data_IF_427424620608
#
_entry.id   IF_427424620608
#
_cell.length_a   1.000
_cell.length_b   1.000
_cell.length_c   1.000
_cell.angle_alpha   90.00
_cell.angle_beta   90.00
_cell.angle_gamma   90.00
#
_symmetry.space_group_name_H-M   'P 1'
#
loop_
_entity.id
_entity.type
_entity.pdbx_description
1 polymer ?
#
# COMPACT_ATOMS: atom_id res chain seq x y z
N UNK A 1 -4.27 -23.76 11.68
CA UNK A 1 -2.44 -22.89 11.96
C UNK A 1 -2.50 -22.43 10.62
N UNK A 2 -1.33 -21.66 10.86
CA UNK A 2 -1.06 -21.10 10.04
C UNK A 2 -0.01 -21.91 8.71
N UNK A 3 -0.73 -21.04 7.42
CA UNK A 3 0.23 -21.89 6.39
C UNK A 3 1.26 -20.51 5.91
N UNK A 4 2.26 -21.09 5.59
CA UNK A 4 2.98 -20.21 4.45
C UNK A 4 3.50 -21.11 3.90
N UNK A 5 3.46 -20.70 2.42
CA UNK A 5 3.20 -20.81 0.73
C UNK A 5 4.54 -20.06 0.29
N UNK A 6 5.89 -20.69 -0.07
CA UNK A 6 6.91 -20.23 -0.62
C UNK A 6 7.05 -20.21 -2.18
N UNK A 7 7.09 -18.64 -2.99
CA UNK A 7 6.77 -19.34 -4.57
C UNK A 7 7.66 -18.61 -5.12
N UNK A 8 8.78 -19.51 -5.53
CA UNK A 8 9.49 -19.62 -5.88
C UNK A 8 9.79 -18.96 -7.56
N UNK A 9 10.94 -17.70 -7.92
CA UNK A 9 11.06 -17.18 -9.20
C UNK A 9 10.05 -18.16 -9.96
N UNK A 10 9.61 -16.80 -10.82
CA UNK A 10 8.68 -17.87 -12.44
C UNK A 10 7.59 -16.60 -12.41
N UNK A 11 7.12 -17.10 -13.57
CA UNK A 11 5.84 -16.20 -14.57
C UNK A 11 4.95 -17.64 -13.94
N UNK A 12 3.89 -17.61 -13.58
CA UNK A 12 2.59 -18.47 -13.20
C UNK A 12 0.95 -17.76 -14.14
N UNK A 13 0.85 -18.07 -14.77
CA UNK A 13 -0.16 -18.04 -15.72
C UNK A 13 -1.49 -18.62 -15.16
N UNK A 14 -2.19 -17.98 -14.30
CA UNK A 14 -3.07 -18.57 -13.58
C UNK A 14 -4.28 -17.42 -12.66
N UNK A 15 -5.02 -17.83 -12.52
CA UNK A 15 -6.37 -17.45 -11.14
C UNK A 15 -6.61 -18.18 -10.32
N UNK A 16 -5.85 -17.39 -8.63
CA UNK A 16 -5.71 -17.42 -7.80
C UNK A 16 -7.02 -16.48 -7.01
N UNK A 17 -7.71 -17.81 -6.66
CA UNK A 17 -8.06 -17.42 -4.92
C UNK A 17 -8.68 -18.25 -3.99
N UNK A 18 -8.35 -17.39 -3.28
CA UNK A 18 -8.27 -17.73 -1.56
C UNK A 18 -9.70 -17.65 -0.71
N UNK A 19 -10.38 -18.84 -0.38
CA UNK A 19 -11.35 -19.05 0.18
C UNK A 19 -11.24 -18.58 1.65
N UNK A 20 -12.83 -18.15 1.94
CA UNK A 20 -12.72 -17.74 3.17
C UNK A 20 -12.66 -18.45 4.58
N UNK A 21 -12.69 -19.85 4.37
CA UNK A 21 -12.29 -20.79 5.13
C UNK A 21 -10.94 -21.53 5.81
N UNK A 22 -10.28 -20.18 4.76
CA UNK A 22 -8.74 -20.36 4.70
C UNK A 22 -7.69 -19.34 5.49
N UNK A 23 -7.84 -19.32 6.57
CA UNK A 23 -7.12 -17.87 7.40
C UNK A 23 -5.80 -18.36 7.51
N UNK A 24 -5.02 -17.43 7.79
CA UNK A 24 -3.94 -17.46 8.46
C UNK A 24 -3.21 -18.02 7.51
N UNK A 25 -3.02 -17.60 6.21
CA UNK A 25 -2.33 -18.15 4.72
C UNK A 25 -1.34 -16.50 4.37
N UNK A 26 0.02 -17.00 4.24
CA UNK A 26 0.86 -16.02 4.02
C UNK A 26 2.06 -16.84 2.62
N UNK A 27 1.26 -15.54 1.55
CA UNK A 27 2.08 -16.25 0.08
C UNK A 27 3.24 -15.40 -0.14
N UNK A 28 4.40 -15.66 0.33
CA UNK A 28 5.58 -15.30 -0.05
C UNK A 28 6.63 -15.48 -1.69
N UNK A 29 6.32 -14.27 -2.03
CA UNK A 29 7.70 -14.83 -3.36
C UNK A 29 9.04 -14.93 -3.19
N UNK A 30 10.07 -15.25 -3.51
CA UNK A 30 11.08 -14.75 -3.52
C UNK A 30 11.86 -13.87 -3.94
N UNK A 31 11.53 -13.05 -4.59
CA UNK A 31 11.91 -12.08 -5.69
C UNK A 31 10.42 -11.21 -5.74
N UNK A 32 10.07 -9.94 -5.36
CA UNK A 32 9.36 -8.83 -5.79
C UNK A 32 9.18 -9.29 -7.24
N UNK A 33 9.96 -8.67 -8.12
CA UNK A 33 10.12 -8.56 -9.68
C UNK A 33 10.48 -10.01 -10.26
N UNK A 34 10.90 -10.99 -9.73
CA UNK A 34 11.25 -12.31 -10.48
C UNK A 34 9.89 -13.25 -10.12
N UNK A 35 9.19 -13.56 -9.19
CA UNK A 35 8.15 -13.61 -8.81
C UNK A 35 6.94 -13.26 -9.12
N UNK A 36 6.05 -13.63 -10.40
CA UNK A 36 4.83 -13.35 -10.94
C UNK A 36 3.93 -14.12 -11.17
N UNK A 37 2.33 -13.50 -10.92
CA UNK A 37 1.38 -14.08 -11.30
C UNK A 37 0.76 -13.25 -12.06
N UNK A 38 0.54 -13.62 -13.28
CA UNK A 38 -0.21 -13.14 -14.15
C UNK A 38 -1.43 -13.40 -14.88
N UNK A 39 -2.41 -13.15 -15.26
CA UNK A 39 -4.13 -13.67 -16.10
C UNK A 39 -4.73 -12.17 -16.35
N UNK A 40 -5.29 -12.57 -17.56
CA UNK A 40 -6.38 -11.56 -17.88
C UNK A 40 -7.80 -11.67 -17.54
N UNK A 41 -8.00 -10.88 -16.52
CA UNK A 41 -9.60 -11.29 -15.88
C UNK A 41 -10.02 -10.07 -15.88
N UNK A 42 -11.22 -9.41 -16.21
CA UNK A 42 -11.77 -8.35 -16.25
C UNK A 42 -13.87 -8.70 -16.74
N UNK A 43 -14.19 -7.13 -16.45
CA UNK A 43 -15.54 -7.22 -16.50
C UNK A 43 -16.21 -7.68 -17.52
N UNK A 44 -15.66 -7.63 -19.24
CA UNK A 44 -16.51 -8.27 -19.77
C UNK A 44 -16.38 -9.86 -19.92
N UNK A 45 -15.36 -10.50 -18.96
CA UNK A 45 -15.08 -11.97 -18.64
C UNK A 45 -15.84 -12.50 -17.71
N UNK A 46 -15.73 -11.63 -16.67
CA UNK A 46 -16.66 -12.32 -15.50
C UNK A 46 -17.65 -11.09 -14.56
N UNK A 47 -17.51 -10.03 -15.13
CA UNK A 47 -18.76 -9.25 -14.46
C UNK A 47 -19.85 -9.19 -14.17
N UNK A 48 -20.78 -10.21 -14.59
CA UNK A 48 -21.92 -10.74 -14.61
C UNK A 48 -22.05 -11.35 -13.26
N UNK A 49 -20.65 -11.83 -12.80
CA UNK A 49 -20.90 -13.15 -11.55
C UNK A 49 -21.11 -12.54 -10.08
N UNK A 50 -21.99 -12.77 -9.56
CA UNK A 50 -22.63 -12.71 -7.96
C UNK A 50 -21.19 -12.73 -7.38
N UNK A 51 -20.42 -11.65 -6.79
CA UNK A 51 -19.35 -12.22 -5.91
C UNK A 51 -17.88 -11.37 -6.44
N UNK A 52 -17.95 -10.66 -7.42
CA UNK A 52 -16.61 -9.79 -7.92
C UNK A 52 -15.93 -11.06 -8.75
N UNK A 53 -16.25 -11.72 -9.38
CA UNK A 53 -14.84 -12.98 -10.01
C UNK A 53 -14.37 -12.09 -11.07
N UNK A 54 -13.68 -10.81 -11.28
CA UNK A 54 -13.19 -10.71 -12.37
C UNK A 54 -11.59 -10.01 -11.78
N UNK A 55 -11.33 -10.53 -10.73
CA UNK A 55 -10.09 -10.30 -10.44
C UNK A 55 -8.99 -11.47 -10.62
N UNK A 56 -7.90 -11.18 -11.12
CA UNK A 56 -6.96 -12.36 -10.86
C UNK A 56 -6.91 -13.50 -9.86
N UNK A 57 -6.46 -12.38 -8.99
CA UNK A 57 -6.38 -12.92 -7.08
C UNK A 57 -7.27 -11.89 -6.48
N UNK A 58 -8.25 -13.06 -6.17
CA UNK A 58 -9.45 -12.96 -4.92
C UNK A 58 -8.69 -14.01 -3.63
N UNK A 59 -8.96 -12.77 -2.61
CA UNK A 59 -8.81 -13.22 -1.34
C UNK A 59 -10.00 -12.79 -0.60
N UNK A 60 -10.76 -13.65 -0.08
CA UNK A 60 -11.54 -13.79 0.76
C UNK A 60 -11.50 -14.20 2.76
N UNK A 61 -10.05 -14.65 2.72
CA UNK A 61 -9.83 -15.36 4.10
C UNK A 61 -9.64 -13.98 5.04
N UNK A 62 -9.59 -14.21 6.36
CA UNK A 62 -9.11 -13.55 7.03
C UNK A 62 -7.33 -14.08 7.58
N UNK A 63 -6.63 -12.71 8.25
CA UNK A 63 -5.80 -13.07 8.23
C UNK A 63 -4.53 -13.26 7.16
N UNK A 64 -5.08 -12.85 6.37
CA UNK A 64 -3.90 -13.09 4.82
C UNK A 64 -2.89 -12.24 4.47
N UNK A 65 -1.95 -12.71 4.28
CA UNK A 65 -0.45 -11.69 3.73
C UNK A 65 0.16 -12.50 2.11
N UNK A 66 -0.11 -11.42 1.49
CA UNK A 66 0.87 -11.62 0.53
C UNK A 66 1.83 -10.93 0.19
N UNK A 67 3.21 -10.90 0.25
CA UNK A 67 4.48 -10.35 0.29
C UNK A 67 5.22 -10.53 -0.83
N UNK A 68 6.21 -9.57 -0.98
CA UNK A 68 7.07 -10.11 -1.92
C UNK A 68 6.98 -10.43 -3.34
N UNK A 69 6.23 -9.69 -3.64
CA UNK A 69 5.55 -10.93 -5.32
C UNK A 69 4.96 -10.09 -5.74
N UNK A 70 5.19 -10.39 -7.85
CA UNK A 70 4.17 -9.23 -8.48
C UNK A 70 2.58 -9.83 -8.81
N UNK A 71 2.18 -9.13 -8.58
CA UNK A 71 0.54 -9.80 -9.41
C UNK A 71 0.18 -8.69 -10.67
N UNK A 72 0.29 -9.01 -11.64
CA UNK A 72 -0.21 -8.42 -13.12
C UNK A 72 -1.66 -8.77 -13.73
N UNK A 73 -2.53 -8.39 -13.91
CA UNK A 73 -3.74 -8.52 -14.90
C UNK A 73 -3.38 -8.02 -16.05
N UNK A 74 -3.03 -9.27 -16.86
CA UNK A 74 -2.87 -8.05 -17.92
C UNK A 74 -3.80 -8.06 -19.00
N UNK A 75 -4.94 -7.97 -18.76
CA UNK A 75 -6.08 -7.18 -19.55
C UNK A 75 -5.82 -6.07 -20.35
N UNK A 76 -5.45 -5.92 -21.49
CA UNK A 76 -5.01 -4.86 -22.13
C UNK A 76 -5.39 -3.72 -22.18
N UNK A 77 -4.93 -2.66 -22.31
CA UNK A 77 -6.10 -0.87 -22.01
C UNK A 77 -6.84 -0.72 -22.69
N UNK A 78 -8.14 -0.16 -22.06
CA UNK A 78 -9.30 0.08 -22.60
C UNK A 78 -10.23 -1.81 -22.40
N UNK A 79 -9.57 -2.81 -21.81
CA UNK A 79 -10.13 -3.71 -21.72
C UNK A 79 -11.12 -4.00 -20.95
N UNK A 80 -11.99 -3.21 -20.27
CA UNK A 80 -13.01 -2.61 -19.06
C UNK A 80 -11.63 -3.21 -17.61
N UNK A 81 -12.72 -3.00 -16.58
CA UNK A 81 -12.43 -2.93 -15.24
C UNK A 81 -11.64 -4.45 -14.70
N UNK A 82 -10.51 -4.33 -14.37
CA UNK A 82 -9.27 -5.70 -14.43
C UNK A 82 -8.47 -5.49 -13.06
N UNK A 83 -9.31 -6.20 -11.71
CA UNK A 83 -7.91 -6.21 -10.62
C UNK A 83 -7.19 -7.33 -10.81
N UNK A 84 -6.12 -6.69 -10.45
CA UNK A 84 -5.10 -7.05 -10.03
C UNK A 84 -5.23 -8.07 -8.83
N UNK A 85 -5.46 -7.27 -7.40
CA UNK A 85 -5.66 -7.93 -6.55
C UNK A 85 -7.43 -7.50 -6.05
N UNK A 86 -7.93 -8.20 -4.92
CA UNK A 86 -9.18 -8.49 -4.89
C UNK A 86 -9.35 -8.54 -3.63
N UNK A 87 -8.95 -8.37 -1.99
CA UNK A 87 -9.05 -8.63 -0.67
C UNK A 87 -11.06 -8.40 -0.65
N UNK A 88 -10.98 -9.36 0.64
CA UNK A 88 -12.75 -8.76 1.23
C UNK A 88 -12.40 -9.58 2.52
N UNK A 89 -11.96 -9.18 3.55
CA UNK A 89 -11.96 -9.70 4.79
C UNK A 89 -11.14 -8.56 5.71
N UNK A 90 -11.31 -9.28 7.01
CA UNK A 90 -10.16 -8.45 8.01
C UNK A 90 -8.86 -8.91 7.92
N UNK A 91 -7.70 -8.20 8.33
CA UNK A 91 -6.48 -8.04 8.83
C UNK A 91 -5.60 -8.85 7.43
N UNK A 92 -5.82 -7.93 6.00
CA UNK A 92 -5.15 -8.18 5.48
C UNK A 92 -4.09 -7.45 5.02
N UNK A 93 -2.90 -8.06 4.41
CA UNK A 93 -1.53 -7.42 4.14
C UNK A 93 -1.20 -7.68 2.93
N UNK A 94 -0.98 -6.64 2.30
CA UNK A 94 -0.29 -6.79 1.06
C UNK A 94 1.54 -5.68 1.69
N UNK A 95 2.48 -6.90 1.51
CA UNK A 95 4.06 -6.34 1.98
C UNK A 95 5.23 -6.34 0.69
N UNK A 96 5.25 -5.06 0.29
CA UNK A 96 6.66 -5.59 -0.74
C UNK A 96 6.14 -5.94 -1.84
N UNK A 97 4.94 -5.65 -2.28
CA UNK A 97 3.73 -5.79 -3.82
C UNK A 97 3.93 -5.37 -4.61
N UNK A 98 4.02 -5.75 -6.32
CA UNK A 98 3.92 -4.82 -7.62
C UNK A 98 2.37 -5.12 -7.80
N UNK A 99 1.23 -4.54 -7.90
CA UNK A 99 -0.11 -4.60 -8.50
C UNK A 99 0.25 -3.68 -9.85
N UNK A 100 -0.37 -4.26 -10.86
CA UNK A 100 -0.13 -3.85 -11.97
C UNK A 100 -1.77 -4.55 -12.59
N UNK A 101 -2.40 -3.22 -13.13
CA UNK A 101 -3.26 -3.19 -14.06
C UNK A 101 -3.84 -1.64 -15.18
N UNK A 102 -4.25 -1.64 -15.25
CA UNK A 102 -5.24 -0.52 -15.76
C UNK A 102 -6.24 -0.31 -14.80
N UNK A 103 -7.50 -0.13 -15.14
CA UNK A 103 -8.99 0.13 -14.64
C UNK A 103 -8.95 -0.76 -13.37
N UNK A 104 -8.97 -0.21 -11.74
CA UNK A 104 -9.57 -0.92 -11.25
C UNK A 104 -9.00 -1.80 -10.86
N UNK A 105 -7.06 -1.53 -10.65
CA UNK A 105 -6.19 -2.45 -10.11
C UNK A 105 -6.26 -3.11 -8.79
N UNK A 106 -6.67 -2.06 -7.82
CA UNK A 106 -6.96 -2.75 -6.74
C UNK A 106 -8.13 -2.60 -5.97
N UNK A 107 -8.98 -3.68 -5.47
CA UNK A 107 -9.74 -3.91 -4.60
C UNK A 107 -9.98 -3.91 -3.25
N UNK A 108 -10.08 -3.28 -2.18
CA UNK A 108 -10.22 -3.90 -1.24
C UNK A 108 -11.44 -3.33 -0.30
N UNK A 109 -12.19 -4.68 0.58
CA UNK A 109 -13.21 -4.80 0.83
C UNK A 109 -12.78 -5.68 2.41
N UNK A 110 -13.17 -5.04 3.39
CA UNK A 110 -13.01 -5.25 4.71
C UNK A 110 -11.41 -4.21 4.89
N UNK A 111 -10.78 -4.94 5.85
CA UNK A 111 -9.61 -3.93 6.31
C UNK A 111 -8.22 -4.35 5.83
N UNK A 112 -7.58 -3.64 4.93
CA UNK A 112 -6.27 -3.95 4.49
C UNK A 112 -4.89 -3.03 4.90
N UNK A 113 -3.87 -3.32 5.15
CA UNK A 113 -2.66 -2.92 4.88
C UNK A 113 -1.76 -2.60 4.34
N UNK A 114 -1.59 -2.15 3.20
CA UNK A 114 -0.77 -2.19 1.93
C UNK A 114 0.51 -1.49 2.57
N UNK A 115 1.65 -1.97 2.44
CA UNK A 115 3.17 -1.30 2.73
C UNK A 115 4.58 -1.41 2.01
N UNK A 116 5.50 -0.63 1.47
CA UNK A 116 6.76 -0.70 1.10
C UNK A 116 6.00 -1.28 -0.20
N UNK A 117 4.93 -0.93 -1.12
CA UNK A 117 5.06 -1.79 -2.28
C UNK A 117 4.65 -0.58 -3.63
N UNK A 118 4.12 -1.14 -4.58
CA UNK A 118 4.16 -0.31 -6.10
C UNK A 118 2.55 -0.95 -6.51
N UNK A 119 2.00 0.02 -6.95
CA UNK A 119 0.56 0.04 -7.45
C UNK A 119 0.53 1.17 -8.61
N UNK A 120 0.35 0.18 -9.70
CA UNK A 120 -0.21 0.89 -11.12
C UNK A 120 -1.42 1.04 -11.79
N UNK A 121 -1.82 2.09 -12.21
CA UNK A 121 -2.97 1.95 -13.20
C UNK A 121 -3.67 3.25 -13.61
N UNK A 122 -4.82 3.23 -13.69
CA UNK A 122 -5.65 4.71 -14.22
C UNK A 122 -6.83 5.01 -13.85
N UNK A 123 -7.71 4.36 -14.22
CA UNK A 123 -9.41 4.69 -13.67
C UNK A 123 -9.32 4.23 -12.50
N UNK A 124 -10.01 4.74 -11.25
CA UNK A 124 -9.98 4.34 -10.34
C UNK A 124 -9.40 2.94 -9.73
N UNK A 125 -7.82 3.05 -9.65
CA UNK A 125 -7.49 2.07 -9.84
C UNK A 125 -6.87 1.47 -8.11
N UNK A 126 -7.12 2.40 -7.41
CA UNK A 126 -7.30 1.86 -5.84
C UNK A 126 -9.01 2.37 -5.63
N UNK A 127 -9.49 0.82 -5.34
CA UNK A 127 -10.82 1.55 -5.41
C UNK A 127 -11.57 0.46 -3.22
N UNK A 128 -12.78 1.13 -3.45
CA UNK A 128 -13.50 0.28 -1.98
C UNK A 128 -14.83 -0.06 -2.35
N UNK A 129 -15.34 -1.20 -1.67
CA UNK A 129 -17.07 -1.27 -1.49
C UNK A 129 -17.20 -1.87 0.21
N UNK A 130 -17.24 -0.52 0.96
CA UNK A 130 -17.51 -0.27 2.15
C UNK A 130 -15.85 -0.93 3.18
N UNK A 131 -15.00 -0.76 2.48
CA UNK A 131 -13.62 -1.04 3.08
C UNK A 131 -13.06 -0.19 3.09
N UNK A 132 -12.04 -0.10 4.77
CA UNK A 132 -10.90 0.79 5.08
C UNK A 132 -9.37 0.33 4.61
N UNK A 133 -8.81 0.75 3.57
CA UNK A 133 -7.58 0.47 3.84
C UNK A 133 -6.01 1.74 4.25
N UNK A 134 -5.40 1.20 4.81
CA UNK A 134 -3.74 2.31 5.07
C UNK A 134 -3.08 2.05 4.11
N UNK A 135 -2.29 2.48 3.28
CA UNK A 135 -1.24 2.72 2.30
C UNK A 135 -0.23 3.35 3.39
N UNK A 136 0.95 2.82 3.12
CA UNK A 136 2.29 3.49 3.52
C UNK A 136 3.43 2.89 2.99
N UNK A 137 4.42 3.72 2.66
CA UNK A 137 5.52 3.96 1.84
C UNK A 137 5.60 3.23 0.34
N UNK A 138 4.63 3.82 0.27
CA UNK A 138 3.93 2.93 -1.50
C UNK A 138 3.72 4.11 -2.18
N UNK A 139 4.41 3.69 -3.60
CA UNK A 139 4.18 4.42 -4.72
C UNK A 139 3.01 3.95 -5.75
N UNK A 140 2.07 4.90 -6.04
CA UNK A 140 0.85 4.70 -6.86
C UNK A 140 1.48 5.46 -8.12
N UNK A 141 0.95 4.82 -8.93
CA UNK A 141 1.81 5.18 -10.65
C UNK A 141 0.59 5.27 -11.49
N UNK A 142 0.55 6.51 -11.92
CA UNK A 142 -0.94 6.77 -13.04
C UNK A 142 -0.16 6.28 -14.25
N UNK A 143 -0.63 5.29 -15.02
CA UNK A 143 -0.41 5.00 -16.36
C UNK A 143 -0.92 6.08 -17.75
N UNK A 144 -2.19 6.61 -17.63
CA UNK A 144 -2.85 7.22 -18.23
C UNK A 144 -3.79 8.69 -17.62
N UNK A 145 -4.33 9.72 -17.93
CA UNK A 145 -4.67 10.56 -17.06
C UNK A 145 -6.13 10.31 -16.77
N UNK A 146 -6.00 9.98 -15.16
CA UNK A 146 -7.40 9.55 -14.55
C UNK A 146 -7.90 9.30 -12.89
N UNK A 147 -7.95 8.72 -12.09
CA UNK A 147 -8.30 8.97 -10.94
C UNK A 147 -7.33 7.65 -10.33
N UNK A 148 -6.79 7.92 -9.16
CA UNK A 148 -6.21 7.11 -8.20
C UNK A 148 -7.04 6.35 -6.95
N UNK A 149 -8.61 7.13 -7.14
CA UNK A 149 -9.13 6.47 -5.91
C UNK A 149 -10.62 6.24 -6.15
N UNK A 150 -11.43 5.66 -5.79
CA UNK A 150 -12.84 5.55 -5.83
C UNK A 150 -13.54 4.68 -4.50
N UNK A 151 -13.72 5.45 -3.30
CA UNK A 151 -13.80 4.89 -2.35
C UNK A 151 -14.88 4.99 -1.90
N UNK A 152 -15.87 3.63 -1.58
CA UNK A 152 -17.63 3.59 -1.98
C UNK A 152 -17.65 3.48 0.16
N UNK A 153 -17.39 4.14 0.62
CA UNK A 153 -17.51 4.34 2.28
C UNK A 153 -19.00 4.46 2.59
N UNK A 154 -19.35 3.79 3.49
CA UNK A 154 -20.60 3.83 4.65
C UNK A 154 -20.33 4.76 5.90
N UNK A 155 -21.13 5.58 6.46
CA UNK A 155 -20.99 5.94 7.82
C UNK A 155 -20.38 5.49 9.10
N UNK A 156 -19.17 6.24 9.27
CA UNK A 156 -18.79 5.58 10.45
C UNK A 156 -17.76 4.70 10.29
N UNK A 157 -17.41 4.18 9.00
CA UNK A 157 -16.24 3.43 8.84
C UNK A 157 -15.18 4.16 7.57
N UNK A 158 -13.71 4.21 8.42
CA UNK A 158 -12.71 4.95 7.13
C UNK A 158 -12.48 4.18 5.91
N UNK A 159 -12.50 5.52 5.40
CA UNK A 159 -11.84 5.19 3.76
C UNK A 159 -10.59 4.48 3.60
N UNK A 160 -9.81 5.56 2.39
CA UNK A 160 -8.06 5.00 2.32
C UNK A 160 -7.57 6.23 2.65
N UNK A 161 -6.65 5.92 3.78
CA UNK A 161 -5.40 6.94 4.09
C UNK A 161 -3.97 6.41 3.38
N UNK A 162 -3.63 7.63 2.89
CA UNK A 162 -2.24 7.10 2.48
C UNK A 162 -1.50 8.47 3.75
N UNK A 163 -0.30 7.25 3.62
CA UNK A 163 0.92 7.75 4.50
C UNK A 163 2.26 7.94 4.04
N UNK A 164 3.11 8.97 3.69
CA UNK A 164 3.85 9.13 3.38
C UNK A 164 4.10 7.58 1.91
N UNK A 165 3.36 8.08 1.38
CA UNK A 165 3.16 7.79 -0.15
C UNK A 165 3.92 8.56 -1.38
N UNK A 166 3.75 7.71 -2.35
CA UNK A 166 4.61 8.63 -3.72
C UNK A 166 3.39 8.45 -4.67
N UNK A 167 2.78 9.46 -5.04
CA UNK A 167 1.89 9.75 -6.59
C UNK A 167 2.96 10.12 -7.94
N UNK A 168 3.43 8.83 -8.68
CA UNK A 168 3.97 9.37 -9.59
C UNK A 168 3.61 9.01 -10.81
N UNK A 169 3.62 9.07 -12.07
CA UNK A 169 3.33 8.93 -13.10
C UNK A 169 4.05 7.92 -14.58
N UNK A 170 3.40 7.80 -15.47
CA UNK A 170 3.99 7.45 -16.74
C UNK A 170 4.52 8.72 -17.25
N UNK A 171 5.41 8.82 -17.78
CA UNK A 171 5.85 10.28 -18.85
C UNK A 171 4.91 10.21 -19.99
N UNK A 172 4.07 9.71 -20.37
CA UNK A 172 2.94 10.42 -21.60
C UNK A 172 2.31 10.75 -20.54
N UNK A 173 1.72 11.01 -19.11
CA UNK A 173 1.01 11.67 -18.61
C UNK A 173 1.15 12.86 -18.73
N UNK A 174 0.11 14.23 -19.02
CA UNK A 174 0.39 15.01 -18.69
C UNK A 174 0.27 15.95 -17.74
N UNK A 175 0.60 17.18 -17.18
CA UNK A 175 1.03 18.10 -16.13
C UNK A 175 -1.20 17.99 -16.23
N UNK A 176 -1.42 18.46 -14.43
CA UNK A 176 -2.81 18.44 -14.21
C UNK A 176 -3.99 17.61 -14.72
N UNK A 177 -3.83 16.64 -15.19
CA UNK A 177 -4.43 15.49 -16.14
C UNK A 177 -5.17 14.19 -15.13
N UNK A 178 -4.97 14.55 -13.69
CA UNK A 178 -5.07 12.78 -13.09
C UNK A 178 -5.47 13.88 -11.75
N UNK A 179 -6.41 12.91 -11.64
CA UNK A 179 -7.12 13.43 -9.93
C UNK A 179 -6.97 12.40 -8.88
N UNK A 180 -6.81 12.99 -7.10
CA UNK A 180 -6.33 11.78 -5.92
C UNK A 180 -7.96 11.06 -5.55
N UNK A 181 -8.53 11.50 -5.86
CA UNK A 181 -10.38 10.57 -6.21
C UNK A 181 -11.45 11.31 -6.40
N UNK A 182 -11.96 10.26 -6.92
CA UNK A 182 -13.37 10.43 -7.83
C UNK A 182 -14.65 10.20 -6.89
N UNK A 183 -15.61 10.63 -6.61
CA UNK A 183 -16.96 10.20 -6.22
C UNK A 183 -18.41 10.59 -6.56
N UNK A 184 -19.69 9.71 -6.73
CA UNK A 184 -20.69 10.56 -7.01
C UNK A 184 -21.06 10.68 -5.29
N UNK A 185 -21.48 11.63 -4.75
CA UNK A 185 -21.76 12.29 -3.28
C UNK A 185 -23.06 11.73 -3.18
N UNK A 186 -23.88 11.92 -4.24
CA UNK A 186 -25.46 11.13 -4.18
C UNK A 186 -25.57 9.95 -3.72
N UNK A 187 -24.82 9.22 -4.36
CA UNK A 187 -24.74 7.31 -3.76
C UNK A 187 -23.95 7.25 -2.83
N UNK A 188 -22.69 7.82 -2.87
CA UNK A 188 -21.73 7.54 -1.42
C UNK A 188 -21.45 8.60 -0.43
N UNK A 189 -22.05 9.24 0.15
CA UNK A 189 -22.03 10.53 0.39
C UNK A 189 -20.90 10.65 1.83
N UNK A 190 -20.26 9.56 2.49
CA UNK A 190 -19.38 8.98 3.27
C UNK A 190 -18.18 8.89 2.69
N UNK A 191 -17.52 8.42 1.75
CA UNK A 191 -16.38 8.48 0.73
C UNK A 191 -15.21 9.67 1.72
N UNK A 192 -14.60 8.64 2.28
CA UNK A 192 -12.92 8.99 2.55
C UNK A 192 -12.03 8.46 1.85
N UNK A 193 -10.71 9.57 2.01
CA UNK A 193 -10.15 9.17 1.48
C UNK A 193 -9.02 10.77 1.86
N UNK A 194 -7.66 10.25 2.16
CA UNK A 194 -6.62 11.21 3.08
C UNK A 194 -5.37 11.00 2.56
N UNK A 195 -4.47 11.84 2.43
CA UNK A 195 -3.63 12.23 2.40
C UNK A 195 -2.50 12.57 3.25
N UNK A 196 -1.32 12.15 3.51
CA UNK A 196 -0.72 12.39 4.69
C UNK A 196 0.84 12.02 4.25
N UNK A 197 1.72 13.78 4.47
CA UNK A 197 3.09 13.74 4.21
C UNK A 197 3.38 12.82 2.50
N UNK A 198 2.55 13.25 1.67
CA UNK A 198 2.78 12.27 0.35
C UNK A 198 3.11 13.14 -0.87
N UNK A 199 4.02 12.44 -1.50
CA UNK A 199 4.84 13.21 -2.47
C UNK A 199 3.90 13.00 -3.82
N UNK A 200 3.71 14.09 -4.44
CA UNK A 200 2.78 14.20 -5.69
C UNK A 200 3.79 14.65 -7.22
N UNK A 201 3.32 13.91 -8.18
CA UNK A 201 3.78 14.69 -9.46
C UNK A 201 3.39 15.60 -10.04
N UNK A 202 3.72 16.40 -10.94
CA UNK A 202 2.23 17.39 -11.46
C UNK A 202 1.83 17.18 -11.98
N UNK A 203 0.99 15.52 -12.56
CA UNK A 203 0.29 15.35 -12.91
C UNK A 203 -1.36 15.46 -12.33
N UNK A 204 -1.33 15.54 -10.91
CA UNK A 204 -2.24 15.99 -9.77
C UNK A 204 -2.88 17.36 -10.19
N UNK A 205 -3.79 17.11 -10.53
CA UNK A 205 -4.95 18.44 -11.00
C UNK A 205 -4.35 19.44 -9.53
N UNK A 206 -4.76 20.46 -10.02
CA UNK A 206 -4.62 21.59 -8.92
C UNK A 206 -6.22 21.36 -8.03
N UNK A 207 -7.11 21.53 -8.32
CA UNK A 207 -8.55 20.90 -8.01
C UNK A 207 -8.25 19.77 -6.96
N UNK A 208 -7.28 19.03 -7.46
CA UNK A 208 -7.27 17.62 -6.65
C UNK A 208 -8.02 16.10 -6.84
N UNK A 209 -9.66 16.85 -6.03
CA UNK A 209 -10.46 16.10 -6.25
C UNK A 209 -12.31 16.17 -6.93
N UNK A 210 -12.76 15.20 -7.65
CA UNK A 210 -13.67 15.29 -8.43
C UNK A 210 -14.79 14.62 -8.20
N UNK A 211 -16.04 15.73 -8.29
CA UNK A 211 -17.32 15.10 -7.65
C UNK A 211 -18.29 14.49 -8.57
N UNK A 212 -18.11 13.63 -8.99
CA UNK A 212 -19.33 13.39 -10.43
C UNK A 212 -20.79 13.92 -10.11
N UNK A 213 -21.09 14.49 -11.24
CA UNK A 213 -22.62 15.02 -11.55
C UNK A 213 -22.77 15.71 -10.08
N UNK A 214 -22.02 16.43 -9.43
CA UNK A 214 -22.43 17.06 -8.43
C UNK A 214 -21.53 18.39 -7.96
N UNK A 215 -21.78 18.89 -6.99
CA UNK A 215 -21.08 19.80 -6.20
C UNK A 215 -20.59 19.85 -5.08
N UNK A 216 -19.86 20.59 -4.18
CA UNK A 216 -20.23 20.60 -2.67
C UNK A 216 -21.21 20.77 -1.74
N UNK A 217 -22.05 21.26 -2.17
CA UNK A 217 -23.28 21.57 -1.60
C UNK A 217 -23.73 20.10 -1.59
N UNK A 218 -23.82 18.87 -2.19
CA UNK A 218 -24.12 17.47 -1.85
C UNK A 218 -23.21 17.01 -1.54
N UNK A 219 -21.89 16.91 -1.44
CA UNK A 219 -20.87 16.86 -0.44
C UNK A 219 -20.41 16.74 1.14
N UNK A 220 -21.47 17.47 1.88
CA UNK A 220 -21.00 18.00 3.40
C UNK A 220 -20.58 16.49 4.02
N UNK A 221 -20.54 15.35 3.57
CA UNK A 221 -20.55 14.27 4.46
C UNK A 221 -19.06 13.79 3.89
N UNK A 222 -18.65 13.71 2.65
CA UNK A 222 -16.96 13.93 2.33
C UNK A 222 -16.05 14.25 2.95
N UNK A 223 -15.17 12.60 3.40
CA UNK A 223 -13.58 12.87 4.12
C UNK A 223 -12.71 13.15 3.03
N UNK A 224 -12.55 14.21 2.29
CA UNK A 224 -11.15 14.66 1.25
C UNK A 224 -9.97 15.43 2.00
N UNK A 225 -9.40 14.85 2.40
CA UNK A 225 -8.11 15.67 3.06
C UNK A 225 -6.56 15.23 2.89
N UNK A 226 -6.09 16.36 2.96
CA UNK A 226 -4.70 16.16 2.64
C UNK A 226 -3.84 17.06 3.69
N UNK A 227 -2.69 16.50 4.35
CA UNK A 227 -1.94 17.03 4.92
C UNK A 227 -0.40 17.12 4.46
N UNK A 228 0.47 17.90 4.84
CA UNK A 228 2.01 18.50 4.10
C UNK A 228 2.09 17.69 3.14
N UNK A 229 1.34 17.90 1.83
CA UNK A 229 1.51 16.96 0.69
C UNK A 229 2.99 18.12 -0.38
N UNK A 230 3.65 17.21 -0.62
CA UNK A 230 4.78 17.59 -1.53
C UNK A 230 4.99 17.58 -2.36
N UNK A 231 5.79 18.68 -3.51
CA UNK A 231 6.16 17.66 -5.09
C UNK A 231 7.46 16.51 -4.55
N UNK A 232 7.83 15.70 -5.85
CA UNK A 232 8.82 14.72 -5.40
C UNK A 232 9.77 15.45 -4.91
N UNK A 233 10.51 16.85 -4.93
CA UNK A 233 11.36 17.40 -4.50
C UNK A 233 11.33 17.94 -3.08
N UNK A 234 10.44 17.46 -2.47
CA UNK A 234 10.07 17.66 -0.89
C UNK A 234 9.68 19.02 -0.56
N UNK A 235 9.06 19.98 -1.78
CA UNK A 235 8.71 21.13 -1.72
C UNK A 235 7.29 21.08 -1.46
N UNK A 236 6.59 21.68 -0.59
CA UNK A 236 5.11 21.92 -0.63
C UNK A 236 4.07 22.35 -1.60
N UNK A 237 3.22 21.45 -1.44
CA UNK A 237 2.33 21.75 -3.13
C UNK A 237 1.27 23.01 -2.60
N UNK A 238 0.93 23.58 -3.43
CA UNK A 238 -0.28 24.86 -3.88
C UNK A 238 -1.28 23.74 -3.56
N UNK A 239 -1.59 24.10 -2.07
CA UNK A 239 -3.62 23.31 -1.77
C UNK A 239 -4.76 24.76 -1.98
N UNK A 240 -4.59 25.70 -2.83
CA UNK A 240 -5.65 26.74 -2.66
C UNK A 240 -6.94 26.76 -3.43
N UNK A 241 -6.38 25.68 -4.76
CA UNK A 241 -7.27 25.50 -5.73
C UNK A 241 -7.82 23.99 -5.41
N UNK A 242 -7.48 23.28 -4.49
CA UNK A 242 -8.34 22.63 -4.21
C UNK A 242 -9.57 22.69 -4.01
N UNK A 243 -11.01 22.06 -4.28
CA UNK A 243 -11.99 21.15 -4.28
C UNK A 243 -12.63 21.77 -2.73
N UNK A 244 -13.42 22.54 -2.67
CA UNK A 244 -13.54 23.73 -2.05
C UNK A 244 -14.43 22.71 -0.61
N UNK A 245 -14.72 21.65 -0.49
CA UNK A 245 -15.26 20.60 -0.03
C UNK A 245 -14.04 19.59 0.87
N UNK A 246 -12.84 19.76 0.25
CA UNK A 246 -12.08 19.06 0.75
C UNK A 246 -10.88 19.97 1.97
N UNK A 247 -10.25 19.28 2.93
CA UNK A 247 -9.93 20.23 4.15
C UNK A 247 -8.41 19.74 4.20
N UNK A 248 -7.57 20.56 4.56
CA UNK A 248 -6.11 20.33 5.27
C UNK A 248 -6.49 19.96 7.05
N UNK A 249 -5.53 18.87 7.14
CA UNK A 249 -6.26 18.21 8.29
C UNK A 249 -5.16 19.18 9.59
N UNK A 250 -5.78 18.93 10.41
CA UNK A 250 -4.69 19.67 11.61
C UNK A 250 -3.26 18.56 11.81
N UNK A 251 -2.54 19.11 13.03
CA UNK A 251 -1.84 18.04 13.63
C UNK A 251 -2.02 17.09 14.10
N UNK A 252 -2.97 17.40 15.20
CA UNK A 252 -3.46 15.95 15.91
C UNK A 252 -4.38 15.16 15.12
N UNK A 253 -5.07 15.71 14.25
CA UNK A 253 -5.85 15.00 13.30
C UNK A 253 -4.99 14.25 12.40
N UNK A 254 -4.15 14.73 11.82
CA UNK A 254 -3.13 14.03 10.93
C UNK A 254 -2.02 12.95 12.02
N UNK A 255 -2.02 13.06 13.09
CA UNK A 255 -1.14 11.97 13.85
C UNK A 255 -2.01 11.18 14.02
N UNK A 256 -3.52 11.30 14.43
CA UNK A 256 -4.32 10.44 14.73
C UNK A 256 -4.50 9.19 13.31
N UNK A 257 -4.62 10.02 12.18
CA UNK A 257 -5.15 9.21 11.54
C UNK A 257 -3.88 8.40 10.75
N UNK A 258 -2.48 9.12 10.86
CA UNK A 258 -0.78 8.22 10.66
C UNK A 258 -0.46 7.20 11.60
N UNK A 259 -1.59 7.07 12.61
CA UNK A 259 -1.30 5.46 13.69
C UNK A 259 -1.96 4.52 12.84
N UNK A 260 -2.00 3.33 11.85
CA UNK A 260 -2.85 2.65 11.47
C UNK A 260 -3.80 1.55 12.44
N UNK A 261 -3.22 1.31 13.60
CA UNK A 261 -3.94 1.20 14.60
C UNK A 261 -5.30 1.91 14.81
N UNK A 262 -5.19 3.26 14.47
CA UNK A 262 -6.23 4.39 14.90
C UNK A 262 -7.44 3.80 13.79
N UNK A 263 -7.00 3.60 12.59
CA UNK A 263 -7.41 3.48 11.05
C UNK A 263 -7.98 1.98 11.39
N UNK A 264 -7.27 1.02 11.58
CA UNK A 264 -7.12 -0.62 11.22
C UNK A 264 -7.96 -0.91 12.19
N UNK A 265 -7.66 -0.82 13.86
CA UNK A 265 -7.53 -1.39 14.78
C UNK A 265 -6.74 -2.63 14.87
N UNK A 266 -5.14 -2.71 13.82
CA UNK A 266 -4.87 -4.00 13.80
C UNK A 266 -3.49 -4.01 13.10
N UNK A 267 -2.13 -3.90 13.81
CA UNK A 267 -0.76 -3.90 12.94
C UNK A 267 -0.21 -4.80 12.90
N UNK A 268 -0.12 -5.26 11.79
CA UNK A 268 1.45 -6.46 11.73
C UNK A 268 2.82 -5.82 11.69
N UNK A 269 2.99 -6.88 12.57
CA UNK A 269 5.59 -7.00 12.40
C UNK A 269 5.27 -6.81 10.80
N UNK A 270 6.31 -5.76 10.66
CA UNK A 270 6.54 -5.66 9.21
C UNK A 270 8.16 -5.35 9.43
N UNK A 271 9.27 -5.43 8.80
CA UNK A 271 10.04 -4.51 8.47
C UNK A 271 10.31 -4.64 7.22
N UNK A 272 11.05 -3.43 6.08
CA UNK A 272 11.34 -3.56 4.46
C UNK A 272 12.81 -2.38 4.83
N UNK A 273 13.32 -2.92 3.59
CA UNK A 273 15.05 -1.86 3.87
C UNK A 273 14.84 -1.53 1.87
N UNK A 274 14.99 0.18 2.50
CA UNK A 274 15.10 0.37 0.90
C UNK A 274 16.78 1.47 1.13
N UNK A 275 17.27 1.84 -0.25
CA UNK A 275 17.39 1.10 -1.35
C UNK A 275 17.75 -0.22 -1.34
N UNK A 276 17.27 -1.41 -2.07
CA UNK A 276 17.68 -3.12 -2.05
C UNK A 276 18.95 -2.53 -2.45
N UNK A 277 19.75 -1.56 -3.41
CA UNK A 277 21.32 -1.88 -3.39
C UNK A 277 21.82 -0.30 -3.11
N UNK A 278 23.20 -0.73 -3.03
CA UNK A 278 23.02 0.17 -2.10
C UNK A 278 25.49 0.64 -2.12
N UNK A 279 25.60 1.52 -1.86
CA UNK A 279 26.99 1.70 -1.38
C UNK A 279 27.25 1.43 -0.59
N UNK A 280 29.10 0.55 -0.11
CA UNK A 280 29.55 0.82 1.32
C UNK A 280 29.39 1.88 2.19
N UNK A 281 28.60 2.43 3.43
CA UNK A 281 28.77 3.62 3.96
C UNK A 281 27.48 4.38 3.72
N UNK A 282 26.73 4.51 2.94
CA UNK A 282 25.26 5.09 2.42
C UNK A 282 24.07 4.76 3.51
N UNK A 283 23.59 5.28 3.61
CA UNK A 283 22.61 5.20 4.39
C UNK A 283 21.52 4.25 3.74
N UNK A 284 20.41 3.17 5.01
CA UNK A 284 19.71 2.34 4.64
C UNK A 284 18.30 2.94 5.27
N UNK A 285 17.31 2.91 4.46
CA UNK A 285 15.64 3.11 5.10
C UNK A 285 15.52 2.46 5.65
N UNK A 286 14.87 1.80 6.62
CA UNK A 286 14.20 0.41 7.52
C UNK A 286 12.44 0.69 7.99
N UNK A 287 11.92 0.98 7.19
CA UNK A 287 10.66 1.06 7.58
C UNK A 287 9.86 -0.11 8.30
N UNK A 288 9.64 -0.19 9.53
CA UNK A 288 8.93 -0.98 10.16
C UNK A 288 7.35 -0.50 10.73
N UNK A 289 6.85 -2.15 11.37
CA UNK A 289 5.19 -1.76 11.77
C UNK A 289 5.41 -3.16 12.86
N UNK A 290 4.35 -2.57 14.15
CA UNK A 290 4.07 -3.50 14.89
C UNK A 290 2.67 -3.50 15.72
N UNK A 291 1.98 -4.27 16.53
CA UNK A 291 1.09 -4.39 17.23
C UNK A 291 0.96 -3.57 17.86
N UNK A 292 0.19 -2.52 18.33
CA UNK A 292 0.03 -1.30 19.59
C UNK A 292 -0.12 -2.53 20.85
N UNK A 293 0.98 -1.98 21.96
CA UNK A 293 1.27 -2.48 22.88
C UNK A 293 2.36 -3.26 23.03
N UNK A 294 2.96 -3.50 21.72
CA UNK A 294 4.46 -4.24 21.66
C UNK A 294 5.53 -3.23 22.49
N UNK A 295 6.35 -3.79 22.92
CA UNK A 295 7.46 -3.54 24.02
C UNK A 295 8.57 -2.27 23.17
N UNK A 296 8.55 -1.34 24.29
CA UNK A 296 9.40 -0.17 23.27
C UNK A 296 10.94 -0.64 22.78
N UNK A 297 11.56 -1.59 23.75
CA UNK A 297 12.65 -2.37 23.80
C UNK A 297 12.47 -3.79 22.42
N UNK A 298 11.56 -3.55 21.85
CA UNK A 298 11.75 -4.54 20.79
C UNK A 298 12.36 -3.88 19.70
N UNK A 299 13.14 -4.16 18.38
CA UNK A 299 14.38 -3.63 18.17
C UNK A 299 14.47 -4.56 16.88
N UNK A 300 14.94 -3.46 15.60
CA UNK A 300 15.22 -3.71 14.21
C UNK A 300 16.96 -4.07 14.44
N UNK A 301 17.15 -5.62 14.36
CA UNK A 301 18.74 -5.55 13.41
C UNK A 301 19.21 -5.98 11.81
N UNK A 302 20.12 -5.70 11.42
CA UNK A 302 21.15 -5.70 10.93
C UNK A 302 21.90 -6.89 10.69
N UNK A 303 21.67 -7.57 9.49
CA UNK A 303 22.48 -8.95 9.47
C UNK A 303 23.26 -9.08 7.95
N UNK A 304 23.89 -9.84 8.26
CA UNK A 304 24.50 -10.74 6.64
C UNK A 304 23.42 -11.37 6.59
N UNK A 305 23.07 -11.92 5.37
CA UNK A 305 22.12 -13.19 4.67
C UNK A 305 23.12 -14.49 5.36
N UNK A 306 22.11 -15.35 6.34
CA UNK A 306 22.72 -16.50 6.77
C UNK A 306 22.97 -16.55 8.14
N UNK A 307 23.64 -15.48 8.34
CA UNK A 307 24.13 -14.98 10.09
C UNK A 307 22.52 -15.50 11.42
N UNK A 308 23.47 -16.66 12.30
CA UNK A 308 22.39 -16.59 13.30
C UNK A 308 21.19 -15.57 13.94
N UNK A 309 20.29 -15.63 14.35
CA UNK A 309 19.66 -14.25 14.75
C UNK A 309 20.38 -13.68 16.57
N UNK A 310 21.64 -14.23 17.29
CA UNK A 310 22.20 -13.72 17.78
C UNK A 310 23.52 -13.09 17.12
N UNK A 311 23.45 -12.90 15.92
CA UNK A 311 25.09 -12.40 15.30
C UNK A 311 24.21 -11.17 14.79
N UNK A 312 23.79 -10.30 15.22
CA UNK A 312 23.59 -8.75 14.49
C UNK A 312 24.65 -7.75 14.54
N UNK A 313 25.15 -7.17 13.46
CA UNK A 313 25.87 -6.14 12.89
C UNK A 313 25.98 -5.08 13.98
N UNK A 314 24.83 -4.70 13.81
CA UNK A 314 23.94 -3.27 15.02
C UNK A 314 22.68 -3.35 15.04
N UNK A 315 21.94 -2.85 15.78
CA UNK A 315 20.21 -2.71 15.83
C UNK A 315 19.98 -1.45 16.36
N UNK A 316 18.88 -1.10 16.27
CA UNK A 316 18.29 0.15 16.69
C UNK A 316 17.00 -0.41 17.49
N UNK A 317 16.14 0.55 18.39
CA UNK A 317 14.81 -0.10 19.10
C UNK A 317 13.78 0.59 18.47
N UNK A 318 12.83 0.11 18.05
CA UNK A 318 11.72 0.85 17.49
C UNK A 318 11.00 2.14 18.36
N UNK A 319 11.15 1.65 19.75
CA UNK A 319 9.76 2.99 20.82
C UNK A 319 8.67 1.65 21.00
N UNK A 320 7.48 2.98 21.42
CA UNK A 320 6.24 2.49 21.42
C UNK A 320 5.30 2.55 20.09
N UNK A 321 6.12 3.40 19.28
CA UNK A 321 5.32 3.78 17.78
C UNK A 321 4.65 1.90 17.38
N UNK A 322 3.47 2.68 16.61
CA UNK A 322 2.70 1.86 15.84
C UNK A 322 4.00 1.28 14.37
N UNK A 323 4.50 2.32 13.87
CA UNK A 323 4.95 2.10 13.08
C UNK A 323 6.18 3.06 13.21
N UNK A 324 6.90 2.98 12.20
CA UNK A 324 8.76 4.35 12.04
C UNK A 324 9.49 3.86 11.04
N UNK A 325 10.16 4.63 10.73
CA UNK A 325 11.68 4.50 9.96
C UNK A 325 12.91 4.78 10.91
N UNK A 326 13.99 3.76 10.44
CA UNK A 326 14.78 3.68 11.55
C UNK A 326 16.08 4.05 10.26
N UNK A 327 17.41 4.57 10.57
CA UNK A 327 18.30 4.89 9.24
C UNK A 327 19.45 3.99 9.67
N UNK A 328 20.02 3.37 9.05
CA UNK A 328 21.58 2.42 9.19
C UNK A 328 22.35 3.07 8.39
N UNK A 329 23.65 2.91 8.25
CA UNK A 329 24.46 2.66 7.68
C UNK A 329 25.12 1.38 6.90
N UNK A 330 24.98 1.25 5.55
CA UNK A 330 25.63 0.32 4.74
C UNK A 330 26.75 -0.38 5.44
N UNK A 331 27.06 -1.63 6.04
CA UNK A 331 28.70 -2.22 6.09
C UNK A 331 29.80 -1.78 5.50
N UNK A 332 30.75 -1.49 5.57
CA UNK A 332 31.68 -1.64 5.08
C UNK A 332 32.14 -2.87 3.30
N UNK A 333 31.73 -3.92 3.84
CA UNK A 333 32.03 -5.05 3.42
C UNK A 333 31.17 -5.31 2.29
N UNK A 334 31.37 -5.54 1.20
CA UNK A 334 30.43 -5.94 0.00
C UNK A 334 29.77 -7.26 0.29
N UNK A 335 28.34 -7.39 0.56
CA UNK A 335 27.53 -8.72 0.72
C UNK A 335 26.32 -8.13 0.51
N UNK A 336 25.83 -9.15 0.83
CA UNK A 336 24.02 -9.43 0.94
C UNK A 336 23.45 -9.21 2.09
N UNK A 337 22.87 -7.91 2.62
CA UNK A 337 22.08 -7.85 4.31
C UNK A 337 20.97 -8.28 4.06
N UNK A 338 20.27 -7.95 5.43
CA UNK A 338 18.92 -7.68 5.71
C UNK A 338 18.50 -7.83 6.80
N UNK A 339 17.50 -7.24 7.42
CA UNK A 339 16.98 -6.11 8.75
C UNK A 339 16.00 -7.65 9.45
N UNK A 340 16.11 -7.86 10.62
CA UNK A 340 15.28 -8.73 10.98
C UNK A 340 14.46 -8.02 12.53
N UNK A 341 13.05 -7.67 12.31
CA UNK A 341 12.23 -7.50 13.61
C UNK A 341 12.29 -8.59 14.39
N UNK A 342 12.46 -7.87 15.97
CA UNK A 342 12.60 -9.06 16.77
C UNK A 342 12.06 -8.53 18.14
N UNK A 343 10.83 -9.00 18.99
CA UNK A 343 10.43 -8.78 20.22
C UNK A 343 11.74 -8.76 21.31
N UNK A 344 11.37 -8.12 22.45
CA UNK A 344 12.19 -7.97 23.59
C UNK A 344 12.95 -9.12 24.50
N UNK A 345 11.89 -10.29 23.74
CA UNK A 345 12.10 -11.56 24.92
C UNK A 345 13.26 -12.25 23.61
N UNK A 346 13.33 -11.63 22.44
CA UNK A 346 14.26 -12.35 21.56
C UNK A 346 14.02 -13.23 20.32
N UNK A 347 12.07 -13.08 20.48
CA UNK A 347 11.53 -13.65 19.29
C UNK A 347 11.32 -12.88 17.70
N UNK A 348 11.84 -13.56 16.83
CA UNK A 348 11.74 -13.25 15.37
C UNK A 348 10.62 -12.90 14.79
N UNK A 349 9.76 -11.87 14.72
CA UNK A 349 8.79 -11.26 14.49
C UNK A 349 8.63 -11.11 12.60
N UNK A 350 9.87 -10.51 12.29
CA UNK A 350 9.71 -10.07 10.75
C UNK A 350 10.87 -10.39 9.84
N UNK A 351 10.82 -10.10 8.92
CA UNK A 351 12.34 -10.24 8.09
C UNK A 351 11.87 -9.18 6.80
N UNK A 352 13.27 -8.65 6.67
CA UNK A 352 12.91 -7.87 5.63
C UNK A 352 13.18 -8.65 4.17
N UNK A 353 13.42 -7.54 3.12
CA UNK A 353 13.50 -7.75 1.58
C UNK A 353 15.28 -7.77 1.97
N UNK A 354 15.89 -8.46 1.21
CA UNK A 354 17.83 -8.65 0.68
C UNK A 354 18.02 -6.68 0.69
N UNK A 355 19.58 -6.79 1.10
CA UNK A 355 19.79 -5.36 0.58
C UNK A 355 21.43 -6.04 0.28
N UNK A 356 21.85 -5.50 -0.99
CA UNK A 356 22.92 -5.97 -2.12
C UNK A 356 23.94 -4.50 -1.15
N UNK A 357 24.45 -4.67 -0.55
CA UNK A 357 26.13 -3.91 -0.25
C UNK A 357 27.17 -3.80 -1.82
N UNK A 358 27.24 -2.59 -2.43
CA UNK A 358 28.41 -3.11 -3.23
C UNK A 358 29.82 -2.18 -3.10
#
# INVERSE_FOLDING_TARGET
QPVHIFVRRGTYTEIVYVRSNKPFITLEGEDRNGTVIQYDNNNNFNGQVSGNFRAMFGEDAPDFTLQNITLHNTTPHGGSQAEAFRGNNQRILLNRVNLSSFQDTLLLTGKGFVTNSYIEGDVDFTWSLGGTAFFQYTELKALNPAYYAQVRNPQGVHGFIFVNCVLSRAPTVPDASSYLARIDPTVFPYSEVVYINTAMDAHINPIGWLLNNADCSMGSNLHFAEYHSTDLNGNPIDVSQRLACSTQLTDQEAAELSDPNNVLGWVPNTVNASPGSVAAGDSITVNWSAPAGHSADDYVGLYAVGAPDDQYLTFQYTGDATTGTLNFTAPSDPGVYEFRYFAADGTRLARSNRVYVQ
#
